data_IF_523605641640
#
_entry.id   IF_523605641640
#
_cell.length_a   1.000
_cell.length_b   1.000
_cell.length_c   1.000
_cell.angle_alpha   90.00
_cell.angle_beta   90.00
_cell.angle_gamma   90.00
#
_symmetry.space_group_name_H-M   'P 1'
#
loop_
_entity.id
_entity.type
_entity.pdbx_description
1 polymer ?
#
# COMPACT_ATOMS: atom_id res chain seq x y z
N UNK A 1 -9.54 -13.28 0.06
CA UNK A 1 -8.64 -12.67 0.56
C UNK A 1 -8.56 -11.20 -0.10
N UNK A 2 -8.58 -9.86 0.34
CA UNK A 2 -8.48 -8.79 -0.37
C UNK A 2 -6.97 -9.03 -0.80
N UNK A 3 -7.00 -7.82 -1.76
CA UNK A 3 -5.23 -7.93 -2.54
C UNK A 3 -4.51 -6.88 -1.40
N UNK A 4 -3.46 -6.41 -2.00
CA UNK A 4 -2.66 -5.61 -0.54
C UNK A 4 -3.43 -4.46 -0.17
N UNK A 5 -3.83 -4.02 1.19
CA UNK A 5 -4.32 -3.65 2.05
C UNK A 5 -3.68 -2.28 2.61
N UNK A 6 -4.01 -0.80 1.86
CA UNK A 6 -3.50 0.24 2.08
C UNK A 6 -4.21 1.48 2.83
N UNK A 7 -3.67 2.24 3.59
CA UNK A 7 -4.68 3.56 3.86
C UNK A 7 -4.39 3.48 5.42
N UNK A 8 -5.12 4.39 6.16
CA UNK A 8 -4.73 5.29 7.62
C UNK A 8 -4.74 4.19 8.31
N UNK A 9 -4.05 3.46 8.72
CA UNK A 9 -4.08 2.29 9.90
C UNK A 9 -4.28 3.69 11.30
N UNK A 10 -5.67 2.86 12.11
CA UNK A 10 -6.20 3.46 13.59
C UNK A 10 -5.37 3.03 14.43
N UNK A 11 -4.91 1.94 14.46
CA UNK A 11 -3.60 1.19 15.67
C UNK A 11 -2.30 1.17 14.94
N UNK A 12 -2.11 2.97 14.50
CA UNK A 12 -0.51 3.43 14.37
C UNK A 12 0.15 3.23 15.63
N UNK A 13 0.83 2.16 15.63
CA UNK A 13 1.99 2.08 16.73
C UNK A 13 3.21 2.71 16.66
N UNK A 14 4.00 3.45 17.35
CA UNK A 14 5.41 3.73 17.61
C UNK A 14 6.16 2.44 17.45
N UNK A 15 5.92 1.45 17.15
CA UNK A 15 6.58 0.16 16.91
C UNK A 15 5.96 -0.45 15.44
N UNK A 16 7.31 -0.10 14.91
CA UNK A 16 6.99 -0.49 12.96
C UNK A 16 6.90 -2.08 13.06
N UNK A 17 7.20 -2.94 14.16
CA UNK A 17 7.46 -4.26 14.12
C UNK A 17 6.10 -5.05 14.58
N UNK A 18 4.95 -4.55 14.73
CA UNK A 18 3.60 -4.35 14.82
C UNK A 18 2.86 -4.36 13.56
N UNK A 19 3.18 -3.87 12.74
CA UNK A 19 2.54 -3.61 11.66
C UNK A 19 2.18 -4.67 10.73
N UNK A 20 0.81 -5.17 10.48
CA UNK A 20 0.46 -6.21 9.46
C UNK A 20 1.09 -6.28 8.63
N UNK A 21 1.42 -7.34 7.56
CA UNK A 21 2.08 -7.13 6.24
C UNK A 21 2.31 -6.54 5.12
N UNK A 22 1.06 -6.20 4.76
CA UNK A 22 1.19 -5.23 3.98
C UNK A 22 1.51 -3.69 4.26
N UNK A 23 1.09 -3.32 5.64
CA UNK A 23 1.65 -1.94 5.94
C UNK A 23 3.00 -1.93 6.18
N UNK A 24 3.95 -2.97 6.31
CA UNK A 24 5.10 -2.97 7.37
C UNK A 24 5.84 -3.18 6.25
N UNK A 25 5.29 -3.08 4.22
CA UNK A 25 6.02 -3.89 3.32
C UNK A 25 6.33 -2.13 2.89
N UNK A 26 5.17 -1.48 3.12
CA UNK A 26 5.10 0.13 2.44
C UNK A 26 5.99 0.92 3.64
N UNK A 27 6.45 0.71 4.54
CA UNK A 27 7.34 1.55 5.88
C UNK A 27 8.63 1.26 5.83
N UNK A 28 8.84 -0.19 4.77
CA UNK A 28 10.12 -0.59 4.58
C UNK A 28 10.76 0.60 3.84
N UNK A 29 10.19 1.00 2.96
CA UNK A 29 10.38 1.79 2.02
C UNK A 29 10.90 3.36 2.49
N UNK A 30 10.50 3.80 3.71
CA UNK A 30 10.06 4.64 4.65
C UNK A 30 11.09 5.00 5.72
N UNK A 31 11.60 4.05 6.01
CA UNK A 31 12.21 3.52 7.08
C UNK A 31 13.56 4.50 7.15
N UNK A 32 14.04 4.73 8.43
CA UNK A 32 15.23 5.56 8.94
C UNK A 32 16.58 5.01 8.43
N UNK A 33 16.51 3.55 8.20
CA UNK A 33 17.72 2.52 7.87
C UNK A 33 18.02 2.50 5.73
N UNK A 34 16.97 3.18 5.18
CA UNK A 34 16.25 3.43 3.90
C UNK A 34 17.38 4.46 3.43
N UNK A 35 17.84 4.38 2.08
CA UNK A 35 18.71 5.94 1.52
C UNK A 35 18.42 5.71 0.08
N UNK A 36 18.32 7.02 -0.33
CA UNK A 36 17.82 7.48 -1.55
C UNK A 36 18.84 6.55 -2.75
N UNK A 37 20.42 5.61 -2.65
CA UNK A 37 21.01 4.91 -3.56
C UNK A 37 20.21 4.00 -3.45
N UNK A 38 19.12 3.47 -2.28
CA UNK A 38 18.92 1.60 -2.60
C UNK A 38 18.02 1.66 -3.78
N UNK A 39 18.35 0.38 -4.02
CA UNK A 39 16.95 -0.35 -5.35
C UNK A 39 15.59 -0.31 -5.09
N UNK A 40 14.69 0.39 -5.68
CA UNK A 40 13.11 0.22 -5.70
C UNK A 40 13.01 -1.39 -5.93
N UNK A 41 12.04 -1.99 -4.77
CA UNK A 41 11.93 -3.57 -4.53
C UNK A 41 11.16 -3.56 -6.38
N UNK A 42 11.21 -5.41 -6.67
CA UNK A 42 10.41 -5.48 -7.41
C UNK A 42 8.66 -6.23 -6.63
N UNK A 43 8.29 -5.47 -7.85
CA UNK A 43 6.94 -6.14 -7.93
C UNK A 43 6.16 -7.41 -7.43
N UNK A 44 6.15 -8.08 -6.71
CA UNK A 44 5.47 -9.51 -6.46
C UNK A 44 4.08 -9.68 -6.31
N UNK A 45 3.01 -8.45 -6.85
CA UNK A 45 1.59 -8.46 -6.50
C UNK A 45 1.80 -6.89 -6.95
N UNK A 46 0.68 -7.24 -7.50
CA UNK A 46 0.66 -5.37 -8.11
C UNK A 46 -1.00 -4.63 -8.05
N UNK A 47 -1.90 -5.72 -7.38
CA UNK A 47 -3.38 -5.44 -7.03
C UNK A 47 -3.18 -4.73 -5.54
N UNK A 48 -3.82 -3.43 -5.08
CA UNK A 48 -4.14 -3.01 -4.11
C UNK A 48 -5.68 -2.59 -3.47
N UNK A 49 -6.02 -2.28 -2.53
CA UNK A 49 -7.38 -1.71 -2.26
C UNK A 49 -6.99 -0.87 -1.03
N UNK A 50 -8.08 0.61 -0.94
CA UNK A 50 -7.80 1.28 0.37
C UNK A 50 -8.91 0.00 1.50
N UNK A 51 -8.05 0.48 2.81
CA UNK A 51 -8.96 -0.34 4.01
C UNK A 51 -9.96 0.03 4.09
N UNK A 52 -10.69 1.86 3.61
CA UNK A 52 -11.63 1.79 4.16
C UNK A 52 -12.68 1.24 3.37
N UNK A 53 -12.50 0.99 2.15
CA UNK A 53 -13.25 0.32 1.22
C UNK A 53 -13.61 -0.90 1.58
N UNK A 54 -12.53 -1.88 2.19
CA UNK A 54 -12.96 -3.24 2.96
C UNK A 54 -13.68 -3.28 4.16
N UNK A 55 -13.51 -2.20 4.60
CA UNK A 55 -14.41 -1.81 5.58
C UNK A 55 -15.87 -1.49 5.45
N UNK A 56 -16.34 -0.81 4.26
CA UNK A 56 -17.58 -0.42 3.87
C UNK A 56 -17.81 -2.05 2.83
N UNK A 57 -17.38 -2.64 2.17
CA UNK A 57 -18.00 -3.95 1.54
C UNK A 57 -18.19 -5.19 2.99
N UNK A 58 -17.31 -4.96 4.11
CA UNK A 58 -17.69 -5.91 4.85
C UNK A 58 -18.82 -5.46 5.38
N UNK A 59 -19.02 -4.29 5.65
CA UNK A 59 -20.56 -4.12 6.24
C UNK A 59 -21.58 -4.47 5.78
N UNK A 60 -21.43 -4.23 3.97
CA UNK A 60 -22.47 -4.32 3.18
C UNK A 60 -22.63 -5.94 2.78
N UNK A 61 -21.77 -6.78 3.12
CA UNK A 61 -21.64 -8.05 2.83
C UNK A 61 -22.84 -8.48 4.01
N UNK A 62 -22.47 -8.00 5.65
CA UNK A 62 -23.25 -8.34 6.51
C UNK A 62 -24.81 -8.07 6.58
N UNK A 63 -25.17 -6.43 6.23
CA UNK A 63 -26.26 -5.59 5.86
C UNK A 63 -27.05 -6.02 4.81
N UNK A 64 -26.62 -6.81 3.37
CA UNK A 64 -27.44 -6.95 2.28
C UNK A 64 -27.57 -8.33 2.79
N UNK A 65 -28.90 -8.99 2.28
CA UNK A 65 -29.23 -10.71 2.62
C UNK A 65 -29.23 -11.29 1.12
N UNK A 66 -28.95 -10.28 0.16
CA UNK A 66 -28.47 -11.11 -1.24
C UNK A 66 -26.92 -11.41 -1.13
N UNK A 67 -26.43 -10.92 -0.36
CA UNK A 67 -24.88 -11.03 -0.35
C UNK A 67 -24.54 -12.14 0.52
N UNK A 68 -25.48 -12.99 1.10
CA UNK A 68 -25.05 -14.30 1.52
C UNK A 68 -24.23 -15.51 0.69
N UNK A 69 -23.17 -15.95 1.05
CA UNK A 69 -22.83 -16.73 0.42
C UNK A 69 -21.82 -16.56 -0.95
N UNK A 70 -22.19 -15.25 -1.15
CA UNK A 70 -21.21 -14.43 -2.24
C UNK A 70 -19.70 -14.01 -2.14
N UNK A 71 -19.18 -14.33 -2.83
CA UNK A 71 -17.48 -13.80 -3.00
C UNK A 71 -17.41 -12.30 -3.41
N UNK A 72 -16.66 -11.59 -3.16
CA UNK A 72 -16.55 -9.67 -3.56
C UNK A 72 -15.01 -9.98 -3.96
N UNK A 73 -14.68 -9.39 -4.76
CA UNK A 73 -13.14 -8.79 -5.53
C UNK A 73 -13.28 -7.66 -5.48
N UNK A 74 -12.76 -6.94 -4.10
CA UNK A 74 -12.08 -6.10 -3.99
C UNK A 74 -10.91 -5.34 -4.47
N UNK A 75 -11.03 -4.25 -5.45
CA UNK A 75 -9.58 -3.76 -6.16
C UNK A 75 -9.77 -2.32 -6.70
N UNK A 76 -9.14 -1.73 -5.81
CA UNK A 76 -9.07 -0.07 -6.03
C UNK A 76 -8.46 0.07 -7.63
N UNK A 77 -7.41 -1.00 -7.68
CA UNK A 77 -6.36 -0.82 -8.91
C UNK A 77 -4.75 -1.34 -8.90
N UNK A 78 -4.34 -0.79 -9.78
CA UNK A 78 -2.58 -1.75 -9.22
C UNK A 78 -1.91 -0.80 -9.00
N UNK A 79 -0.39 -1.17 -9.04
CA UNK A 79 0.53 0.04 -7.95
C UNK A 79 1.85 -0.68 -8.60
N UNK A 80 2.67 0.01 -8.69
CA UNK A 80 4.11 -0.41 -9.03
C UNK A 80 4.98 0.14 -7.20
N UNK A 81 5.85 -0.16 -7.17
CA UNK A 81 6.74 0.56 -6.00
C UNK A 81 7.48 1.31 -6.12
N UNK A 82 7.61 1.68 -7.81
CA UNK A 82 8.57 2.78 -8.37
C UNK A 82 7.56 4.34 -8.42
N UNK A 83 6.52 3.79 -8.74
CA UNK A 83 5.37 5.23 -8.98
C UNK A 83 4.59 5.23 -7.01
N UNK A 84 5.07 4.34 -6.64
CA UNK A 84 5.15 4.80 -5.35
C UNK A 84 6.26 5.86 -3.97
N UNK A 85 7.44 5.28 -4.54
CA UNK A 85 8.27 6.00 -4.43
C UNK A 85 8.40 7.24 -5.28
N UNK A 86 8.20 7.48 -6.08
CA UNK A 86 7.95 8.83 -6.96
C UNK A 86 6.88 9.71 -6.24
N UNK A 87 5.45 9.20 -6.19
CA UNK A 87 4.80 9.73 -5.14
C UNK A 87 5.32 10.30 -4.12
N UNK A 88 5.71 9.68 -3.19
CA UNK A 88 5.97 10.07 -1.41
C UNK A 88 7.24 10.97 -1.91
N UNK A 89 8.34 10.73 -2.91
CA UNK A 89 9.24 12.11 -2.78
C UNK A 89 8.41 13.17 -3.41
N UNK A 90 7.27 13.51 -4.63
CA UNK A 90 7.16 14.38 -5.03
C UNK A 90 6.18 15.00 -3.62
N UNK A 91 5.07 14.30 -2.64
CA UNK A 91 4.46 14.77 -1.64
C UNK A 91 5.03 14.81 -0.19
N UNK A 92 6.21 14.59 -0.35
CA UNK A 92 6.61 14.15 1.31
C UNK A 92 8.19 14.44 0.87
N UNK A 93 8.37 15.65 0.94
CA UNK A 93 9.99 16.06 0.54
C UNK A 93 10.88 16.27 1.77
N UNK A 94 10.74 16.03 3.08
CA UNK A 94 11.28 15.91 4.16
C UNK A 94 11.81 14.59 4.16
N UNK A 95 11.57 13.39 3.40
CA UNK A 95 11.88 12.16 3.69
C UNK A 95 12.67 11.74 2.51
N UNK A 96 12.75 12.41 1.65
CA UNK A 96 13.48 12.18 0.31
C UNK A 96 14.83 11.26 0.39
N UNK A 97 15.34 12.08 1.19
CA UNK A 97 16.92 11.01 1.29
C UNK A 97 16.70 9.89 1.91
N UNK A 98 15.41 9.36 2.46
CA UNK A 98 15.19 8.16 2.63
C UNK A 98 13.98 7.26 1.99
N UNK A 99 14.11 7.76 0.59
CA UNK A 99 13.35 7.24 0.08
C UNK A 99 13.81 6.78 -1.06
N UNK A 100 14.13 5.58 -1.74
CA UNK A 100 14.63 5.04 -2.87
C UNK A 100 14.39 5.98 -4.35
N UNK A 101 14.93 6.36 -5.24
CA UNK A 101 15.11 7.12 -6.03
C UNK A 101 14.61 6.17 -8.18
N UNK A 102 15.07 4.82 -7.40
CA UNK A 102 14.98 3.80 -8.98
C UNK A 102 15.10 4.60 -10.28
N UNK A 103 14.14 4.37 -10.86
CA UNK A 103 13.92 4.80 -12.44
C UNK A 103 12.40 5.90 -12.71
N UNK A 104 12.35 7.08 -12.17
CA UNK A 104 11.36 8.14 -11.76
C UNK A 104 11.14 7.75 -13.50
N UNK A 105 9.17 7.64 -13.34
CA UNK A 105 8.38 7.51 -14.22
C UNK A 105 8.49 6.76 -14.76
N UNK A 106 9.40 5.21 -14.58
CA UNK A 106 8.88 3.45 -15.03
C UNK A 106 7.88 3.07 -14.45
N UNK A 107 7.24 3.59 -13.36
CA UNK A 107 5.75 2.75 -12.50
C UNK A 107 4.75 2.78 -13.38
N UNK A 108 4.46 3.32 -14.18
CA UNK A 108 2.87 3.39 -15.03
C UNK A 108 2.45 1.79 -15.06
N UNK A 109 1.46 1.65 -14.40
CA UNK A 109 0.63 0.10 -15.23
C UNK A 109 -0.31 0.40 -15.96
N UNK A 110 0.16 -0.82 -16.72
CA UNK A 110 -1.30 -0.64 -17.95
C UNK A 110 -3.10 -1.29 -17.30
#
# INVERSE_FOLDING_TARGET
>A
MPPMVYGPNINATANLAKLNTSSSDIYRLISPRTKSSDEVPQNMFWSFVDVRDVSKAHLRAYEVPEAGGERFFLCTGNFTYQQFVDVLREKIPEIQDRVPVGNPGTGAVP
#
